data_IF_260633624070
#
_entry.id   IF_260633624070
#
_cell.length_a   1.000
_cell.length_b   1.000
_cell.length_c   1.000
_cell.angle_alpha   90.00
_cell.angle_beta   90.00
_cell.angle_gamma   90.00
#
_symmetry.space_group_name_H-M   'P 1'
#
loop_
_entity.id
_entity.type
_entity.pdbx_description
1 polymer ?
#
# COMPACT_ATOMS: atom_id res chain seq x y z
N UNK A 1 30.39 50.40 25.45
CA UNK A 1 31.56 50.36 26.22
C UNK A 1 32.02 50.82 27.39
N UNK A 2 32.40 50.33 28.00
CA UNK A 2 32.95 50.64 29.81
C UNK A 2 34.11 51.27 30.04
N UNK A 3 33.96 52.43 30.28
CA UNK A 3 35.11 53.03 30.67
C UNK A 3 36.06 52.71 32.16
N UNK A 4 37.03 52.09 32.03
CA UNK A 4 37.54 51.43 32.90
C UNK A 4 38.74 52.79 33.58
N UNK A 5 39.11 52.57 35.01
CA UNK A 5 40.02 53.85 35.80
C UNK A 5 41.07 52.67 36.83
N UNK A 6 41.74 53.10 36.63
CA UNK A 6 42.96 52.62 37.47
C UNK A 6 43.54 53.67 38.36
N UNK A 7 44.10 53.45 39.32
CA UNK A 7 45.37 54.58 40.11
C UNK A 7 46.83 53.61 39.94
N UNK A 8 47.74 54.33 39.17
CA UNK A 8 49.10 53.41 39.62
C UNK A 8 49.65 53.71 41.35
N UNK A 9 50.78 53.24 42.00
CA UNK A 9 51.12 52.94 42.86
C UNK A 9 51.64 54.68 43.33
N UNK A 10 51.59 55.51 42.73
CA UNK A 10 51.54 57.08 43.03
C UNK A 10 50.28 57.87 43.13
N UNK A 11 49.39 57.07 42.89
CA UNK A 11 47.99 57.47 42.93
C UNK A 11 47.42 58.53 41.45
N UNK A 12 48.13 57.97 40.22
CA UNK A 12 47.80 58.69 39.24
C UNK A 12 46.95 57.63 38.87
N UNK A 13 46.09 58.78 38.21
CA UNK A 13 44.71 58.05 37.44
C UNK A 13 45.09 57.41 35.83
N UNK A 14 45.03 56.72 35.69
CA UNK A 14 44.61 55.70 34.27
C UNK A 14 43.75 55.55 33.87
N UNK A 15 42.79 55.99 32.77
CA UNK A 15 41.22 56.22 32.26
C UNK A 15 41.72 55.12 31.17
N UNK A 16 40.62 54.35 30.67
CA UNK A 16 40.84 53.61 29.29
C UNK A 16 39.45 52.98 29.37
N UNK A 17 39.30 52.97 27.90
CA UNK A 17 37.79 52.27 27.33
C UNK A 17 38.05 51.33 26.80
N UNK A 18 37.07 50.26 27.40
CA UNK A 18 37.03 48.62 26.79
C UNK A 18 35.96 48.88 25.99
N UNK A 19 35.82 48.60 24.76
CA UNK A 19 34.74 48.22 23.46
C UNK A 19 34.25 47.52 23.89
N UNK A 20 33.77 46.70 24.70
CA UNK A 20 32.31 45.14 23.85
C UNK A 20 31.79 45.68 22.51
N UNK A 21 32.57 44.50 22.11
CA UNK A 21 31.21 44.16 20.22
C UNK A 21 30.99 42.97 20.88
N UNK A 22 29.49 43.40 21.23
CA UNK A 22 28.56 42.12 21.57
C UNK A 22 28.06 41.60 19.94
N UNK A 23 28.93 40.23 19.32
CA UNK A 23 28.33 39.97 18.33
C UNK A 23 27.11 39.63 18.34
N UNK A 24 26.41 39.61 17.55
CA UNK A 24 24.98 38.85 17.56
C UNK A 24 25.51 37.30 17.36
N UNK A 25 25.13 36.50 17.83
CA UNK A 25 25.62 35.22 17.34
C UNK A 25 24.35 34.72 16.18
N UNK A 26 24.85 33.21 15.91
CA UNK A 26 23.73 32.68 14.63
C UNK A 26 22.67 32.40 15.36
N UNK A 27 21.47 32.50 14.82
CA UNK A 27 20.28 31.96 15.35
C UNK A 27 19.70 31.12 14.36
N UNK A 28 19.42 30.26 14.85
CA UNK A 28 18.47 29.15 13.77
C UNK A 28 17.24 29.03 13.88
N UNK A 29 16.85 28.52 13.10
CA UNK A 29 15.18 28.24 12.64
C UNK A 29 15.29 27.14 12.29
N UNK A 30 14.20 25.91 12.44
CA UNK A 30 14.25 24.44 11.79
C UNK A 30 12.96 24.85 11.20
N UNK A 31 12.71 23.89 10.18
CA UNK A 31 11.33 23.82 9.42
C UNK A 31 11.37 22.83 8.41
N UNK A 32 10.46 22.08 8.74
CA UNK A 32 10.10 20.55 8.23
C UNK A 32 9.06 21.03 7.05
N UNK A 33 8.99 20.58 6.12
CA UNK A 33 7.47 20.80 5.26
C UNK A 33 6.79 19.45 5.84
N UNK A 34 5.92 19.62 5.92
CA UNK A 34 4.45 19.05 6.50
C UNK A 34 4.75 17.84 5.47
N UNK A 35 4.51 17.47 4.12
CA UNK A 35 4.61 16.69 3.31
C UNK A 35 5.54 15.61 3.60
N UNK A 36 7.21 16.12 3.77
CA UNK A 36 8.60 15.72 4.32
C UNK A 36 8.44 14.79 5.60
N UNK A 37 7.29 14.83 6.03
CA UNK A 37 6.74 14.18 7.50
C UNK A 37 6.64 12.81 7.29
N UNK A 38 6.95 11.81 7.40
CA UNK A 38 6.47 10.16 7.27
C UNK A 38 6.52 9.72 8.33
N UNK A 39 5.43 8.64 8.20
CA UNK A 39 5.28 7.28 9.38
C UNK A 39 6.86 7.51 10.60
N UNK A 40 7.89 6.83 9.57
CA UNK A 40 8.55 6.32 9.68
C UNK A 40 10.05 7.34 9.63
N UNK A 41 9.92 8.36 8.87
CA UNK A 41 11.15 9.15 8.37
C UNK A 41 10.45 10.79 8.27
N UNK A 42 11.95 11.35 8.54
CA UNK A 42 11.62 12.61 7.86
C UNK A 42 12.34 13.32 6.91
N UNK A 43 12.17 13.48 5.53
CA UNK A 43 13.09 13.72 4.18
C UNK A 43 13.46 15.01 4.45
N UNK A 44 14.94 15.12 4.27
CA UNK A 44 15.40 16.36 4.28
C UNK A 44 15.25 17.65 5.01
N UNK A 45 14.80 17.52 6.23
CA UNK A 45 14.72 18.95 6.97
C UNK A 45 15.74 19.89 6.94
N UNK A 46 15.24 21.04 6.70
CA UNK A 46 16.08 22.47 7.22
C UNK A 46 16.17 23.13 8.19
N UNK A 47 17.67 24.08 8.11
CA UNK A 47 17.52 25.13 8.83
C UNK A 47 17.95 26.36 7.96
N UNK A 48 17.47 27.39 8.61
CA UNK A 48 17.49 29.05 8.25
C UNK A 48 18.15 29.44 9.65
N UNK A 49 19.20 30.26 9.06
CA UNK A 49 19.83 30.99 10.16
C UNK A 49 20.29 32.33 9.94
N UNK A 50 19.61 32.90 10.94
CA UNK A 50 20.03 34.96 10.98
C UNK A 50 21.84 35.00 10.95
N UNK A 51 22.48 35.61 10.31
CA UNK A 51 24.19 35.74 10.43
C UNK A 51 24.61 34.96 10.11
N UNK A 52 24.27 34.04 9.46
CA UNK A 52 24.77 33.23 8.68
C UNK A 52 25.25 32.10 9.32
N UNK A 53 25.34 30.83 8.44
CA UNK A 53 25.43 29.27 9.35
C UNK A 53 26.94 29.08 9.33
N UNK A 54 26.66 28.43 11.21
CA UNK A 54 28.01 28.36 11.80
C UNK A 54 28.17 27.27 10.86
N UNK A 55 29.82 26.82 10.92
CA UNK A 55 30.68 25.59 10.54
C UNK A 55 29.77 23.99 11.18
N UNK A 56 30.16 23.88 12.07
CA UNK A 56 29.84 23.15 13.59
C UNK A 56 28.22 22.89 13.29
N UNK A 57 27.64 23.81 13.08
CA UNK A 57 25.74 23.31 13.23
C UNK A 57 25.53 22.31 12.98
N UNK A 58 24.53 21.80 13.85
CA UNK A 58 24.43 20.52 14.19
C UNK A 58 22.71 20.61 14.29
N UNK A 59 22.15 19.53 13.40
CA UNK A 59 20.72 19.58 14.03
C UNK A 59 20.05 18.15 15.24
N UNK A 60 19.47 18.45 15.76
CA UNK A 60 19.07 17.59 16.86
C UNK A 60 17.83 17.23 17.33
N UNK A 61 17.33 16.40 17.24
CA UNK A 61 16.01 15.52 17.50
C UNK A 61 15.92 14.60 19.02
N UNK A 62 14.50 14.94 19.43
CA UNK A 62 14.11 14.32 20.95
C UNK A 62 12.70 14.10 20.95
N UNK A 63 12.20 12.85 21.22
CA UNK A 63 11.14 12.57 21.55
C UNK A 63 10.29 13.19 23.00
N UNK A 64 11.78 13.98 23.68
CA UNK A 64 11.27 13.91 25.70
C UNK A 64 11.68 15.70 25.60
N UNK A 65 12.74 15.79 25.03
CA UNK A 65 13.23 16.99 25.08
C UNK A 65 14.79 17.19 26.01
N UNK A 66 15.24 15.67 26.57
CA UNK A 66 16.06 15.55 27.29
C UNK A 66 17.31 14.72 26.56
N UNK A 67 17.12 13.82 25.92
CA UNK A 67 17.88 12.74 25.36
C UNK A 67 17.63 13.54 23.67
N UNK A 68 18.74 13.55 23.32
CA UNK A 68 18.92 14.04 21.88
C UNK A 68 19.65 13.44 20.93
N UNK A 69 19.33 13.37 19.96
CA UNK A 69 20.08 12.45 18.60
C UNK A 69 20.14 13.37 17.38
N UNK A 70 21.85 13.17 16.68
CA UNK A 70 21.96 13.98 15.58
C UNK A 70 21.07 13.52 14.57
N UNK A 71 20.85 14.65 13.53
CA UNK A 71 20.95 14.39 12.43
C UNK A 71 22.02 14.61 11.62
N UNK A 72 22.65 14.55 11.74
CA UNK A 72 24.13 14.93 11.42
C UNK A 72 24.77 16.23 10.74
N UNK A 73 25.71 15.99 10.00
CA UNK A 73 26.38 17.46 9.74
C UNK A 73 25.14 17.84 8.54
N UNK A 74 24.65 19.22 8.07
CA UNK A 74 24.62 19.90 7.35
C UNK A 74 25.27 19.78 5.91
N UNK A 75 23.79 19.86 4.65
CA UNK A 75 24.27 20.64 3.40
C UNK A 75 24.21 22.15 3.49
N UNK A 76 25.37 22.69 3.30
CA UNK A 76 24.93 24.34 3.09
C UNK A 76 24.44 24.31 1.74
N UNK A 77 23.02 24.60 1.64
CA UNK A 77 22.52 25.35 0.69
C UNK A 77 23.00 27.00 -0.19
N UNK A 78 22.68 27.66 1.36
CA UNK A 78 23.26 29.31 0.93
C UNK A 78 23.74 29.69 2.11
N UNK A 79 24.31 30.90 1.98
CA UNK A 79 24.73 31.14 3.42
C UNK A 79 24.12 31.38 4.65
N UNK A 80 22.66 31.07 4.29
CA UNK A 80 21.88 31.62 5.81
C UNK A 80 20.52 29.98 5.64
N UNK A 81 20.99 29.07 4.70
CA UNK A 81 20.36 27.93 4.42
C UNK A 81 20.78 26.66 4.59
N UNK A 82 20.66 25.58 5.30
CA UNK A 82 21.12 24.78 4.95
C UNK A 82 20.08 23.37 5.39
N UNK A 83 20.60 22.05 4.78
CA UNK A 83 19.51 20.88 4.93
C UNK A 83 20.31 19.97 5.08
N UNK A 84 19.57 19.19 5.84
CA UNK A 84 20.03 17.87 6.18
C UNK A 84 20.07 16.50 5.76
N UNK A 85 20.38 15.63 6.45
CA UNK A 85 20.62 14.35 5.90
C UNK A 85 18.49 13.54 6.14
N UNK A 86 18.19 12.32 5.58
CA UNK A 86 16.68 12.40 6.14
C UNK A 86 17.05 11.44 7.07
N UNK A 87 16.15 11.87 8.54
CA UNK A 87 16.20 11.24 9.73
C UNK A 87 15.19 9.67 9.57
N UNK A 88 15.82 8.44 9.79
CA UNK A 88 14.62 7.58 9.35
C UNK A 88 14.72 6.46 10.89
N UNK A 89 13.86 5.18 10.80
CA UNK A 89 13.81 4.61 12.39
C UNK A 89 12.94 5.28 13.61
N UNK A 90 12.51 6.46 12.80
CA UNK A 90 11.31 6.95 13.61
C UNK A 90 10.21 6.12 14.04
N UNK A 91 9.87 6.59 15.11
CA UNK A 91 8.16 5.79 15.39
C UNK A 91 6.83 6.75 14.66
N UNK A 92 6.14 5.65 14.14
CA UNK A 92 4.81 6.44 13.59
C UNK A 92 3.66 6.96 15.24
N UNK A 93 3.16 8.14 14.52
CA UNK A 93 2.39 9.08 15.35
C UNK A 93 3.21 9.87 16.44
N UNK A 94 4.04 10.03 16.45
CA UNK A 94 5.21 10.22 17.51
C UNK A 94 5.89 11.82 17.18
N UNK A 95 5.69 12.70 18.58
CA UNK A 95 6.21 13.75 18.68
C UNK A 95 7.63 13.91 18.61
N UNK A 96 8.25 14.80 17.65
CA UNK A 96 9.43 14.92 17.54
C UNK A 96 9.48 16.60 17.58
N UNK A 97 10.64 17.00 18.67
CA UNK A 97 11.17 17.93 19.00
C UNK A 97 12.43 18.43 18.16
N UNK A 98 13.07 19.52 18.12
CA UNK A 98 13.85 20.20 17.29
C UNK A 98 14.85 21.14 17.72
N UNK A 99 16.30 20.85 17.36
CA UNK A 99 16.83 22.33 18.18
C UNK A 99 18.25 21.78 17.28
N UNK A 100 19.02 23.47 17.03
CA UNK A 100 20.33 23.58 16.33
C UNK A 100 21.04 23.90 17.15
N UNK A 101 22.04 22.77 17.27
CA UNK A 101 23.45 23.38 17.95
C UNK A 101 24.63 23.57 17.21
N UNK A 102 25.54 24.40 17.80
CA UNK A 102 26.92 25.02 17.24
C UNK A 102 27.44 25.40 18.93
N UNK A 103 28.81 25.31 18.55
CA UNK A 103 29.96 24.96 19.73
C UNK A 103 29.29 24.40 21.30
N UNK A 104 28.37 23.52 21.02
CA UNK A 104 27.86 23.02 22.45
C UNK A 104 26.94 24.02 22.79
N UNK A 105 26.38 24.79 22.30
CA UNK A 105 24.75 25.77 22.63
C UNK A 105 24.43 25.75 21.52
N UNK A 106 22.48 25.68 22.05
CA UNK A 106 21.45 25.37 21.56
C UNK A 106 21.42 27.15 20.23
N UNK A 107 21.37 27.19 19.49
CA UNK A 107 20.93 28.33 18.86
C UNK A 107 20.11 28.45 17.75
N UNK A 108 18.88 27.40 17.98
CA UNK A 108 17.33 27.39 17.86
C UNK A 108 16.55 28.54 18.44
N UNK A 109 15.54 29.01 17.58
CA UNK A 109 14.85 29.94 18.19
C UNK A 109 13.75 29.26 18.75
N UNK A 110 13.06 28.98 19.41
CA UNK A 110 11.82 28.40 20.24
C UNK A 110 11.67 27.49 19.89
N UNK A 111 10.87 26.46 20.52
CA UNK A 111 10.43 25.27 20.21
C UNK A 111 9.92 24.62 18.79
N UNK A 112 10.68 24.20 18.64
CA UNK A 112 10.00 23.45 17.05
C UNK A 112 9.65 21.65 16.76
N UNK A 113 8.66 21.50 16.36
CA UNK A 113 7.90 19.62 16.84
C UNK A 113 7.06 20.24 15.72
N UNK A 114 7.10 18.66 15.32
CA UNK A 114 6.70 17.92 14.37
C UNK A 114 5.71 16.77 14.91
N UNK A 115 4.66 16.45 14.53
CA UNK A 115 3.78 14.46 14.43
C UNK A 115 4.54 13.98 13.51
N UNK A 116 5.06 12.64 13.45
CA UNK A 116 4.81 11.78 12.35
C UNK A 116 3.70 11.29 11.85
N UNK A 117 3.69 11.09 10.76
CA UNK A 117 2.10 10.14 10.39
C UNK A 117 1.73 8.93 10.89
N UNK A 118 0.52 8.69 10.86
CA UNK A 118 0.18 7.38 11.52
C UNK A 118 0.53 5.69 10.74
N UNK A 119 0.79 5.15 11.11
CA UNK A 119 1.36 4.05 10.32
C UNK A 119 0.14 3.39 10.35
N UNK A 120 -0.40 3.58 8.95
CA UNK A 120 -1.64 2.64 8.66
C UNK A 120 -1.82 1.30 8.57
N UNK A 121 -2.37 0.27 8.64
CA UNK A 121 -2.64 -1.05 7.93
C UNK A 121 -3.62 -1.41 6.85
N UNK A 122 -3.63 -1.65 5.88
CA UNK A 122 -5.06 -2.64 5.36
C UNK A 122 -5.91 -3.18 6.19
N UNK A 123 -7.14 -3.00 5.90
CA UNK A 123 -8.38 -3.54 6.80
C UNK A 123 -7.98 -5.21 5.67
N UNK A 124 -8.46 -6.25 6.81
CA UNK A 124 -8.90 -7.48 6.82
C UNK A 124 -6.97 -7.71 6.15
N UNK A 125 -6.15 -7.30 6.33
CA UNK A 125 -4.38 -7.62 6.11
C UNK A 125 -4.19 -9.28 6.40
N UNK A 126 -4.46 -9.45 7.23
CA UNK A 126 -4.40 -11.32 7.74
C UNK A 126 -5.62 -12.11 6.66
N UNK A 127 -6.31 -11.37 6.46
CA UNK A 127 -7.55 -12.21 5.05
C UNK A 127 -8.20 -13.01 6.53
N UNK A 128 -8.30 -12.78 7.10
CA UNK A 128 -9.01 -13.71 8.79
C UNK A 128 -10.21 -13.14 8.42
N UNK A 129 -11.26 -12.08 8.11
CA UNK A 129 -12.44 -11.61 7.62
C UNK A 129 -13.24 -12.48 6.36
N UNK A 130 -14.44 -12.97 6.77
CA UNK A 130 -14.87 -13.55 5.54
C UNK A 130 -16.28 -13.56 5.74
N UNK A 131 -17.32 -13.20 4.51
CA UNK A 131 -19.07 -13.31 4.75
C UNK A 131 -19.13 -14.70 3.16
N UNK A 132 -19.88 -15.13 3.97
CA UNK A 132 -20.60 -16.59 2.67
C UNK A 132 -21.50 -16.44 2.51
N UNK A 133 -21.98 -15.95 1.19
CA UNK A 133 -23.45 -16.03 0.98
C UNK A 133 -23.46 -17.21 -0.17
N UNK A 134 -25.13 -17.34 0.04
CA UNK A 134 -25.54 -18.37 -0.70
C UNK A 134 -26.12 -17.73 -2.22
N UNK A 135 -25.40 -18.60 -3.41
CA UNK A 135 -25.71 -18.20 -4.96
C UNK A 135 -26.96 -18.93 -4.91
N UNK A 136 -27.92 -18.92 -6.21
CA UNK A 136 -28.56 -19.86 -6.17
C UNK A 136 -28.56 -19.92 -7.67
N UNK A 137 -28.77 -21.15 -8.19
CA UNK A 137 -28.73 -21.10 -9.87
C UNK A 137 -29.42 -22.18 -10.32
N UNK A 138 -29.92 -22.65 -11.56
CA UNK A 138 -30.56 -23.47 -12.04
C UNK A 138 -29.35 -24.40 -12.86
N UNK A 139 -29.31 -26.28 -12.76
CA UNK A 139 -28.86 -26.55 -13.62
C UNK A 139 -30.31 -27.72 -14.32
N UNK A 140 -29.72 -27.73 -15.87
CA UNK A 140 -30.83 -28.08 -16.60
C UNK A 140 -30.91 -29.55 -16.64
N UNK A 141 -32.15 -30.10 -16.53
CA UNK A 141 -32.64 -31.45 -15.94
C UNK A 141 -33.32 -32.10 -17.33
N UNK A 142 -33.40 -33.24 -17.52
CA UNK A 142 -34.23 -33.97 -18.53
C UNK A 142 -35.70 -33.42 -18.51
N UNK A 143 -36.42 -33.25 -17.21
CA UNK A 143 -37.68 -32.85 -17.46
C UNK A 143 -38.02 -31.87 -16.89
N UNK A 144 -37.35 -31.52 -15.84
CA UNK A 144 -37.16 -29.96 -15.14
C UNK A 144 -35.95 -29.68 -14.78
N UNK A 145 -35.60 -28.34 -14.80
CA UNK A 145 -34.81 -27.53 -14.14
C UNK A 145 -34.03 -28.17 -12.43
N UNK A 146 -32.90 -28.40 -12.37
CA UNK A 146 -32.75 -28.35 -11.18
C UNK A 146 -32.40 -26.94 -10.41
N UNK A 147 -32.77 -27.10 -8.95
CA UNK A 147 -32.47 -25.79 -8.05
C UNK A 147 -31.33 -26.20 -7.21
N UNK A 148 -30.03 -25.37 -7.46
CA UNK A 148 -28.87 -25.59 -6.71
C UNK A 148 -28.29 -24.37 -6.05
N UNK A 149 -27.44 -24.55 -5.13
CA UNK A 149 -26.76 -23.37 -4.66
C UNK A 149 -25.20 -23.60 -4.42
N UNK A 150 -24.48 -22.55 -4.14
CA UNK A 150 -23.32 -22.72 -4.65
C UNK A 150 -22.94 -21.12 -3.47
N UNK A 151 -21.69 -21.71 -2.45
CA UNK A 151 -21.36 -20.69 -1.67
C UNK A 151 -20.37 -19.69 -2.24
N UNK A 152 -20.50 -18.32 -2.01
CA UNK A 152 -20.01 -17.20 -2.77
C UNK A 152 -19.81 -16.39 -1.47
N UNK A 153 -18.02 -16.57 -1.81
CA UNK A 153 -17.41 -15.35 -0.28
C UNK A 153 -16.88 -13.97 -0.46
N UNK A 154 -17.22 -13.27 0.25
CA UNK A 154 -16.62 -12.29 0.41
C UNK A 154 -15.89 -11.65 1.53
N UNK A 155 -14.18 -10.77 1.37
CA UNK A 155 -13.42 -10.91 2.03
C UNK A 155 -13.45 -10.17 3.20
N UNK A 156 -14.96 -9.80 4.01
CA UNK A 156 -14.93 -8.97 4.91
C UNK A 156 -16.13 -9.36 5.72
N UNK A 157 -16.01 -8.94 7.18
CA UNK A 157 -17.29 -9.30 7.93
C UNK A 157 -18.27 -8.61 7.45
N UNK A 158 -18.32 -7.10 7.31
CA UNK A 158 -19.56 -6.40 7.18
C UNK A 158 -19.03 -5.66 6.03
N UNK A 159 -20.15 -5.07 4.79
CA UNK A 159 -20.07 -4.42 3.89
C UNK A 159 -19.55 -2.94 4.52
N UNK A 160 -19.85 -2.36 6.01
CA UNK A 160 -19.67 -0.87 6.35
C UNK A 160 -18.31 -1.10 5.95
N UNK A 161 -17.44 -2.23 6.52
CA UNK A 161 -15.86 -2.70 7.15
C UNK A 161 -15.19 -3.19 5.99
N UNK A 162 -15.75 -3.45 4.44
CA UNK A 162 -14.99 -3.68 3.11
C UNK A 162 -14.13 -2.82 2.86
N UNK A 163 -12.71 -3.23 2.84
CA UNK A 163 -11.77 -2.77 1.72
C UNK A 163 -11.48 -3.74 0.74
N UNK A 164 -11.46 -4.77 0.22
CA UNK A 164 -11.18 -5.73 -0.44
C UNK A 164 -13.07 -6.32 -0.99
N UNK A 165 -13.28 -6.30 -1.99
CA UNK A 165 -13.45 -7.21 -3.27
C UNK A 165 -13.04 -8.23 -4.58
N UNK A 166 -13.83 -8.64 -4.65
CA UNK A 166 -13.54 -10.04 -5.79
C UNK A 166 -14.30 -9.80 -7.25
N UNK A 167 -13.87 -10.34 -8.06
CA UNK A 167 -14.36 -10.78 -9.59
C UNK A 167 -15.01 -12.11 -9.73
N UNK A 168 -15.74 -12.87 -8.68
CA UNK A 168 -16.28 -13.68 -8.68
C UNK A 168 -17.86 -13.36 -9.16
N UNK A 169 -18.35 -12.31 -9.30
CA UNK A 169 -19.30 -12.37 -10.17
C UNK A 169 -19.44 -12.78 -11.40
N UNK A 170 -18.14 -12.94 -12.19
CA UNK A 170 -17.81 -12.95 -13.34
C UNK A 170 -18.29 -14.60 -13.78
N UNK A 171 -18.35 -15.29 -12.70
CA UNK A 171 -18.35 -17.10 -13.03
C UNK A 171 -19.44 -17.28 -12.41
N UNK A 172 -20.59 -16.53 -12.07
CA UNK A 172 -21.88 -17.12 -11.12
C UNK A 172 -22.81 -17.29 -11.94
N UNK A 173 -22.78 -17.88 -12.84
CA UNK A 173 -24.08 -18.00 -13.78
C UNK A 173 -25.24 -18.43 -13.09
N UNK A 174 -26.65 -18.02 -13.49
CA UNK A 174 -27.64 -18.19 -12.67
C UNK A 174 -27.99 -19.50 -13.60
N UNK A 175 -28.41 -20.05 -14.50
CA UNK A 175 -28.27 -21.08 -15.19
C UNK A 175 -27.17 -21.84 -15.91
N UNK A 176 -27.21 -23.33 -16.04
CA UNK A 176 -26.05 -23.77 -16.95
C UNK A 176 -26.53 -25.23 -16.48
N UNK A 177 -25.68 -26.40 -17.71
CA UNK A 177 -26.24 -27.72 -17.61
C UNK A 177 -25.00 -28.14 -16.54
N UNK A 178 -25.90 -29.51 -15.81
CA UNK A 178 -24.71 -30.06 -14.50
C UNK A 178 -23.51 -30.79 -15.03
N UNK A 179 -23.25 -30.62 -16.48
CA UNK A 179 -21.63 -30.95 -16.72
C UNK A 179 -21.02 -29.60 -16.39
N UNK A 180 -21.19 -28.40 -16.87
CA UNK A 180 -20.70 -27.01 -16.61
C UNK A 180 -20.42 -26.10 -15.41
N UNK A 181 -21.45 -26.72 -14.21
CA UNK A 181 -21.75 -25.94 -12.78
C UNK A 181 -20.51 -26.03 -12.61
N UNK A 182 -19.17 -27.04 -12.75
CA UNK A 182 -18.07 -26.83 -11.87
C UNK A 182 -17.61 -25.64 -12.28
N UNK A 183 -17.32 -25.16 -13.62
CA UNK A 183 -16.91 -23.72 -14.08
C UNK A 183 -17.41 -22.52 -14.56
N UNK A 184 -19.05 -22.71 -14.57
CA UNK A 184 -19.90 -21.79 -14.90
C UNK A 184 -20.07 -20.82 -13.38
N UNK A 185 -20.25 -21.74 -12.29
CA UNK A 185 -20.79 -21.50 -10.96
C UNK A 185 -19.53 -22.11 -9.82
N UNK A 186 -18.59 -21.22 -10.19
CA UNK A 186 -17.69 -21.30 -8.84
C UNK A 186 -16.67 -19.82 -8.95
N UNK A 187 -16.68 -19.74 -7.63
CA UNK A 187 -16.16 -18.34 -7.42
C UNK A 187 -14.87 -18.31 -7.41
N UNK A 188 -14.10 -17.29 -8.42
CA UNK A 188 -13.01 -16.86 -8.07
C UNK A 188 -12.16 -17.01 -7.14
N UNK A 189 -12.68 -16.33 -6.44
CA UNK A 189 -11.99 -16.04 -5.04
C UNK A 189 -13.01 -16.89 -3.90
N UNK A 190 -12.15 -16.94 -3.07
CA UNK A 190 -12.82 -17.71 -1.73
C UNK A 190 -11.47 -17.74 -0.66
N UNK A 191 -12.23 -18.20 0.68
CA UNK A 191 -10.98 -18.31 1.78
C UNK A 191 -10.66 -19.95 2.04
N UNK A 192 -9.50 -20.19 2.35
CA UNK A 192 -8.91 -21.67 2.44
C UNK A 192 -8.49 -21.56 3.87
N UNK A 193 -8.88 -22.88 4.58
CA UNK A 193 -8.20 -23.41 5.97
C UNK A 193 -6.79 -23.39 6.21
N UNK A 194 -6.23 -23.31 4.75
CA UNK A 194 -4.42 -23.53 4.53
C UNK A 194 -4.14 -22.25 4.90
N UNK A 195 -3.84 -21.75 5.93
CA UNK A 195 -2.67 -20.53 6.66
C UNK A 195 -1.62 -20.75 6.78
N UNK A 196 -0.94 -19.53 6.23
CA UNK A 196 1.23 -19.10 7.03
C UNK A 196 0.37 -18.69 8.41
N UNK A 197 -0.35 -17.79 8.84
CA UNK A 197 -0.62 -17.52 10.12
C UNK A 197 -1.86 -17.66 9.48
N UNK A 198 -2.26 -17.04 11.38
CA UNK A 198 -3.86 -17.12 11.79
C UNK A 198 -5.06 -17.96 11.49
N UNK A 199 -6.33 -18.24 11.04
CA UNK A 199 -7.10 -19.30 10.87
C UNK A 199 -7.49 -19.32 9.51
N UNK A 200 -6.65 -18.20 7.97
CA UNK A 200 -7.55 -18.42 6.99
C UNK A 200 -6.68 -17.80 6.02
N UNK A 201 -6.96 -17.84 4.42
CA UNK A 201 -5.93 -17.50 3.75
C UNK A 201 -6.91 -16.77 2.46
N UNK A 202 -6.87 -16.43 1.66
CA UNK A 202 -7.54 -16.02 0.34
C UNK A 202 -6.75 -16.91 -0.46
N UNK A 203 -7.88 -17.69 -1.53
CA UNK A 203 -7.25 -18.58 -2.69
C UNK A 203 -8.47 -18.10 -3.86
N UNK A 204 -7.23 -17.54 -4.71
CA UNK A 204 -7.33 -17.05 -5.75
C UNK A 204 -7.53 -18.47 -6.84
N UNK A 205 -8.66 -18.40 -7.82
CA UNK A 205 -8.58 -19.29 -9.00
C UNK A 205 -8.74 -18.73 -10.77
N UNK A 206 -7.75 -19.13 -11.14
CA UNK A 206 -7.82 -19.16 -12.43
C UNK A 206 -9.35 -20.05 -13.34
N UNK A 207 -10.27 -19.35 -13.78
CA UNK A 207 -11.42 -20.26 -14.01
C UNK A 207 -12.10 -20.40 -15.66
N UNK A 208 -12.82 -21.17 -15.91
CA UNK A 208 -13.60 -20.99 -17.13
C UNK A 208 -14.90 -20.13 -16.78
N UNK A 209 -15.63 -19.11 -17.60
CA UNK A 209 -16.74 -18.71 -17.69
C UNK A 209 -17.33 -19.04 -18.69
N UNK A 210 -18.71 -19.36 -18.85
CA UNK A 210 -19.35 -19.22 -20.06
C UNK A 210 -20.37 -18.24 -20.36
N UNK A 211 -20.78 -17.80 -21.36
CA UNK A 211 -22.16 -16.59 -21.89
C UNK A 211 -22.79 -17.45 -21.62
N UNK A 212 -23.73 -16.85 -20.77
CA UNK A 212 -25.48 -17.46 -20.41
C UNK A 212 -26.20 -17.68 -21.89
N UNK A 213 -26.10 -16.93 -23.09
CA UNK A 213 -26.69 -17.49 -23.98
C UNK A 213 -26.21 -18.28 -24.74
N UNK A 214 -25.17 -19.16 -24.08
CA UNK A 214 -24.57 -20.00 -24.89
C UNK A 214 -25.04 -21.36 -23.90
N UNK A 215 -25.42 -21.57 -22.99
CA UNK A 215 -25.75 -22.37 -22.20
C UNK A 215 -27.22 -22.99 -22.92
N UNK A 216 -27.86 -22.52 -23.37
CA UNK A 216 -28.77 -23.26 -23.84
C UNK A 216 -28.67 -23.97 -24.86
N UNK A 217 -27.73 -24.27 -25.03
CA UNK A 217 -27.21 -25.53 -26.62
C UNK A 217 -26.81 -26.77 -25.85
N UNK A 218 -26.69 -26.62 -24.59
CA UNK A 218 -26.46 -28.42 -23.76
C UNK A 218 -28.31 -28.96 -24.38
N UNK A 219 -28.51 -29.12 -25.24
CA UNK A 219 -29.97 -30.50 -25.70
C UNK A 219 -29.44 -31.96 -24.89
N UNK A 220 -30.58 -31.58 -25.02
CA UNK A 220 -31.24 -33.55 -24.51
C UNK A 220 -30.30 -34.31 -25.39
N UNK A 221 -29.45 -35.08 -24.74
CA UNK A 221 -29.13 -36.45 -25.80
C UNK A 221 -27.16 -35.94 -26.37
N UNK A 222 -26.94 -34.74 -26.18
CA UNK A 222 -25.87 -34.31 -26.56
C UNK A 222 -26.38 -33.35 -27.99
N UNK A 223 -27.51 -33.16 -28.42
CA UNK A 223 -27.87 -32.75 -29.18
C UNK A 223 -27.48 -31.04 -29.46
N UNK A 224 -27.53 -30.64 -28.22
CA UNK A 224 -27.08 -28.90 -28.20
C UNK A 224 -25.43 -28.83 -28.92
N UNK A 225 -24.73 -29.87 -28.94
CA UNK A 225 -23.87 -30.15 -29.68
C UNK A 225 -23.59 -30.09 -30.98
N UNK A 226 -24.60 -31.11 -31.54
CA UNK A 226 -25.01 -31.01 -33.20
C UNK A 226 -25.94 -29.47 -33.20
N UNK A 227 -26.63 -29.07 -32.37
CA UNK A 227 -27.09 -27.89 -32.49
C UNK A 227 -25.83 -26.74 -32.83
N UNK A 228 -25.01 -26.67 -31.81
CA UNK A 228 -24.22 -24.93 -32.29
C UNK A 228 -23.59 -25.37 -33.36
N UNK A 229 -22.82 -27.15 -33.76
CA UNK A 229 -22.44 -27.10 -34.45
C UNK A 229 -22.74 -27.14 -35.87
N UNK A 230 -24.01 -27.59 -36.07
CA UNK A 230 -25.12 -27.24 -37.45
C UNK A 230 -25.24 -25.57 -37.61
N UNK A 231 -25.70 -25.00 -36.67
CA UNK A 231 -26.28 -23.60 -37.13
C UNK A 231 -24.92 -23.00 -36.68
N UNK A 232 -23.94 -23.36 -36.44
CA UNK A 232 -22.68 -22.08 -36.86
C UNK A 232 -22.48 -21.19 -35.61
N UNK A 233 -24.05 -21.37 -34.56
CA UNK A 233 -23.78 -20.81 -32.93
C UNK A 233 -22.90 -21.63 -32.40
N UNK A 234 -21.42 -21.27 -32.14
CA UNK A 234 -20.39 -21.27 -31.49
C UNK A 234 -20.76 -20.85 -30.17
N UNK A 235 -20.33 -22.10 -29.39
CA UNK A 235 -20.62 -21.88 -27.35
C UNK A 235 -19.36 -20.45 -27.12
N UNK A 236 -19.44 -19.31 -27.11
CA UNK A 236 -18.76 -19.01 -26.19
C UNK A 236 -18.05 -18.96 -25.02
N UNK A 237 -17.47 -19.12 -24.62
CA UNK A 237 -16.21 -19.65 -23.66
C UNK A 237 -15.61 -18.42 -23.07
N UNK A 238 -16.11 -17.61 -22.25
CA UNK A 238 -15.32 -16.59 -21.53
C UNK A 238 -13.92 -17.68 -20.69
N UNK A 239 -12.97 -16.71 -20.37
CA UNK A 239 -12.37 -17.46 -18.98
C UNK A 239 -11.72 -16.45 -18.20
N UNK A 240 -11.34 -15.99 -16.93
CA UNK A 240 -11.18 -15.54 -15.93
C UNK A 240 -10.03 -15.87 -15.05
N UNK A 241 -8.91 -15.10 -14.85
CA UNK A 241 -8.75 -15.41 -13.28
C UNK A 241 -8.88 -14.87 -12.34
N UNK A 242 -8.81 -15.26 -11.23
CA UNK A 242 -9.33 -14.91 -9.69
C UNK A 242 -8.55 -13.49 -9.52
N UNK A 243 -9.96 -12.25 -8.99
CA UNK A 243 -9.02 -11.41 -8.79
C UNK A 243 -9.22 -10.93 -7.24
N UNK A 244 -8.61 -10.61 -6.32
CA UNK A 244 -9.41 -9.94 -4.83
C UNK A 244 -8.16 -8.18 -5.21
N UNK A 245 -9.21 -7.52 -4.43
CA UNK A 245 -8.79 -6.26 -5.02
C UNK A 245 -9.53 -5.42 -4.23
N UNK A 246 -8.36 -4.20 -3.51
CA UNK A 246 -8.95 -3.19 -2.89
C UNK A 246 -10.47 -1.99 -3.54
N UNK A 247 -11.32 -2.31 -3.05
CA UNK A 247 -12.34 -1.44 -4.24
C UNK A 247 -13.57 -2.24 -4.00
N UNK A 248 -14.40 -1.66 -5.02
CA UNK A 248 -15.53 -2.65 -5.47
C UNK A 248 -15.99 -2.95 -6.68
N UNK A 249 -16.46 -4.11 -6.49
CA UNK A 249 -17.01 -4.81 -7.69
C UNK A 249 -18.30 -4.29 -8.46
N UNK A 250 -18.43 -4.28 -9.88
CA UNK A 250 -19.94 -4.22 -10.16
C UNK A 250 -20.55 -5.41 -10.49
N UNK A 251 -21.85 -5.18 -11.16
CA UNK A 251 -22.47 -6.69 -11.10
C UNK A 251 -21.94 -7.52 -12.26
N UNK A 252 -21.40 -6.94 -13.36
CA UNK A 252 -20.26 -8.02 -13.92
C UNK A 252 -19.42 -8.47 -13.78
N UNK A 253 -18.81 -8.12 -12.16
CA UNK A 253 -17.30 -8.09 -11.42
C UNK A 253 -16.48 -7.54 -12.05
N UNK A 254 -16.42 -6.71 -12.89
CA UNK A 254 -15.23 -5.90 -13.24
C UNK A 254 -15.25 -4.89 -11.75
N UNK A 255 -14.35 -3.92 -12.15
CA UNK A 255 -13.94 -3.35 -10.92
C UNK A 255 -14.61 -1.66 -11.08
N UNK A 256 -15.53 -1.69 -10.22
CA UNK A 256 -16.60 0.23 -10.06
C UNK A 256 -15.87 0.94 -9.54
N UNK A 257 -15.09 0.41 -8.52
CA UNK A 257 -14.31 1.52 -7.98
C UNK A 257 -12.90 0.86 -7.76
N UNK A 258 -11.73 1.19 -7.94
CA UNK A 258 -10.44 0.94 -7.31
C UNK A 258 -9.80 1.33 -6.32
N UNK A 259 -9.33 0.86 -5.05
CA UNK A 259 -8.60 1.83 -4.19
C UNK A 259 -9.64 2.10 -2.50
N UNK A 260 -9.09 2.34 -1.64
CA UNK A 260 -9.60 2.67 -0.21
C UNK A 260 -8.54 4.03 0.36
N UNK A 261 -9.37 4.56 1.23
CA UNK A 261 -8.89 6.12 1.62
C UNK A 261 -7.38 5.46 2.50
N UNK A 262 -6.27 6.03 2.59
CA UNK A 262 -5.11 5.42 3.28
C UNK A 262 -3.86 6.62 3.00
N UNK A 263 -3.54 7.00 4.59
CA UNK A 263 -3.32 8.15 4.54
C UNK A 263 -1.47 8.03 4.45
N UNK A 264 -0.99 6.92 5.00
CA UNK A 264 0.27 6.33 5.25
C UNK A 264 1.29 6.20 3.82
N UNK A 265 2.76 6.25 3.76
CA UNK A 265 3.71 6.11 2.85
C UNK A 265 3.82 4.64 2.84
N UNK A 266 3.60 3.85 2.79
CA UNK A 266 4.37 2.33 2.80
C UNK A 266 5.63 2.11 1.81
N UNK A 267 6.43 1.80 2.55
CA UNK A 267 7.80 1.32 1.34
C UNK A 267 7.41 0.22 1.10
N UNK A 268 6.79 -0.86 1.31
CA UNK A 268 6.67 -2.08 0.85
C UNK A 268 5.18 -2.97 1.19
N UNK A 269 4.81 -3.53 0.45
CA UNK A 269 3.80 -4.90 0.51
C UNK A 269 4.67 -6.27 0.61
N UNK A 270 4.37 -6.67 2.08
CA UNK A 270 4.50 -7.84 2.24
C UNK A 270 3.45 -8.91 2.18
N UNK A 271 3.82 -10.19 1.86
CA UNK A 271 2.51 -11.60 2.08
C UNK A 271 3.60 -12.30 2.08
N UNK A 272 2.78 -13.43 1.92
CA UNK A 272 2.86 -14.84 2.44
C UNK A 272 2.00 -15.88 1.13
N UNK A 273 2.84 -16.58 0.62
CA UNK A 273 1.36 -17.30 -0.64
C UNK A 273 2.31 -19.00 -1.03
N UNK A 274 1.18 -19.43 -1.59
CA UNK A 274 1.24 -20.47 -2.10
C UNK A 274 0.91 -20.78 -3.63
N UNK A 275 1.62 -20.98 -4.77
CA UNK A 275 1.14 -20.86 -6.40
C UNK A 275 1.32 -22.23 -6.81
N UNK A 276 0.35 -22.96 -7.45
CA UNK A 276 -0.11 -24.05 -7.97
C UNK A 276 -0.24 -23.66 -9.38
N UNK A 277 0.87 -23.39 -9.95
CA UNK A 277 1.19 -22.80 -11.88
C UNK A 277 0.78 -23.87 -12.76
N UNK A 278 0.06 -23.67 -13.53
CA UNK A 278 -0.08 -24.20 -14.81
C UNK A 278 0.62 -23.58 -16.48
N UNK A 279 1.66 -24.49 -16.39
CA UNK A 279 2.04 -24.28 -18.01
C UNK A 279 2.90 -22.79 -17.99
N UNK A 280 3.61 -22.71 -16.86
CA UNK A 280 4.59 -21.82 -16.01
C UNK A 280 3.80 -20.27 -15.97
N UNK A 281 2.72 -20.29 -15.60
CA UNK A 281 2.08 -19.27 -15.85
C UNK A 281 2.27 -18.52 -14.16
N UNK A 282 2.15 -17.19 -14.22
CA UNK A 282 2.51 -16.41 -12.96
C UNK A 282 1.52 -16.01 -12.20
N UNK A 283 1.32 -15.60 -11.05
CA UNK A 283 0.51 -14.56 -10.51
C UNK A 283 0.80 -13.12 -10.37
N UNK A 284 0.01 -12.84 -10.76
CA UNK A 284 0.26 -10.86 -10.58
C UNK A 284 -0.02 -10.35 -9.43
N UNK A 285 0.61 -9.45 -9.28
CA UNK A 285 0.43 -7.79 -8.04
C UNK A 285 0.37 -6.60 -8.58
N UNK A 286 -0.53 -5.79 -8.11
CA UNK A 286 -0.27 -4.44 -8.38
C UNK A 286 -0.93 -3.51 -7.31
N UNK A 287 0.35 -2.88 -6.93
CA UNK A 287 -0.14 -2.07 -5.88
C UNK A 287 0.32 -0.20 -6.21
N UNK A 288 -0.95 0.73 -6.09
CA UNK A 288 -0.67 2.04 -6.24
C UNK A 288 -0.91 2.61 -5.01
N UNK A 289 -0.47 3.39 -4.87
CA UNK A 289 -0.63 4.90 -4.07
C UNK A 289 -1.16 6.23 -4.53
N UNK A 290 -1.96 6.92 -4.34
CA UNK A 290 -2.54 7.89 -5.14
C UNK A 290 -2.60 9.33 -3.72
N UNK A 291 -2.31 10.46 -4.30
CA UNK A 291 -2.84 11.65 -3.52
C UNK A 291 -4.14 11.63 -4.08
N UNK A 292 -4.79 13.42 -2.74
CA UNK A 292 -6.13 13.68 -2.84
C UNK A 292 -6.32 14.02 -4.31
N UNK A 293 -5.66 14.11 -5.05
CA UNK A 293 -5.96 14.84 -6.28
C UNK A 293 -6.20 13.16 -7.20
N UNK A 294 -5.61 12.34 -7.26
CA UNK A 294 -6.05 10.65 -7.77
C UNK A 294 -4.33 10.68 -8.33
N UNK A 295 -3.82 11.28 -8.27
CA UNK A 295 -2.36 11.01 -8.76
C UNK A 295 -1.47 10.34 -8.45
N UNK A 296 -0.98 9.51 -9.06
CA UNK A 296 -0.08 8.28 -8.23
C UNK A 296 0.82 8.72 -7.98
N UNK A 297 1.65 8.41 -6.62
CA UNK A 297 3.14 8.84 -5.99
C UNK A 297 3.79 7.87 -6.11
N UNK A 298 3.34 6.73 -5.57
CA UNK A 298 4.05 4.88 -6.08
C UNK A 298 3.08 4.10 -6.54
N UNK A 299 4.13 3.55 -7.53
CA UNK A 299 2.97 1.91 -7.79
C UNK A 299 4.06 1.21 -8.01
N UNK A 300 3.86 -0.35 -8.39
CA UNK A 300 4.48 -1.53 -8.81
C UNK A 300 3.65 -2.52 -8.99
N UNK A 301 4.19 -3.36 -9.97
CA UNK A 301 3.58 -4.21 -10.97
C UNK A 301 4.67 -5.24 -10.83
N UNK A 302 4.19 -6.07 -9.97
CA UNK A 302 4.91 -7.50 -10.36
C UNK A 302 4.19 -8.67 -11.03
N UNK A 303 4.82 -9.25 -11.68
CA UNK A 303 4.45 -10.31 -12.17
C UNK A 303 5.47 -11.50 -12.47
N UNK A 304 5.97 -11.86 -11.81
CA UNK A 304 7.00 -12.81 -11.44
C UNK A 304 6.61 -14.15 -10.40
N UNK A 305 5.24 -13.95 -10.24
CA UNK A 305 5.15 -14.49 -8.64
C UNK A 305 4.93 -16.78 -9.37
N UNK A 306 6.24 -17.20 -8.89
CA UNK A 306 6.73 -18.40 -9.46
C UNK A 306 5.77 -19.27 -8.02
N UNK A 307 5.95 -20.49 -8.89
CA UNK A 307 4.89 -21.82 -8.07
C UNK A 307 5.63 -22.13 -6.82
N UNK A 308 4.96 -22.13 -6.01
CA UNK A 308 5.40 -22.56 -4.29
C UNK A 308 4.15 -23.78 -3.83
N UNK A 309 5.13 -24.86 -3.99
CA UNK A 309 4.17 -26.25 -2.70
C UNK A 309 4.26 -25.96 -1.27
N UNK A 310 5.12 -25.00 -0.68
CA UNK A 310 5.12 -24.48 0.43
C UNK A 310 4.54 -22.73 0.94
N UNK A 311 4.39 -22.37 1.55
CA UNK A 311 4.53 -21.06 2.08
C UNK A 311 5.37 -20.29 1.31
N UNK A 312 5.51 -19.37 0.53
CA UNK A 312 6.89 -18.87 0.08
C UNK A 312 6.66 -17.14 1.14
N UNK A 313 7.33 -16.20 1.12
CA UNK A 313 7.42 -14.52 1.56
C UNK A 313 7.68 -14.10 -0.01
N UNK A 314 6.95 -13.27 0.01
CA UNK A 314 7.23 -12.10 -1.12
C UNK A 314 7.06 -10.41 -0.42
N UNK A 315 8.26 -9.86 -0.94
CA UNK A 315 8.05 -8.42 -0.39
C UNK A 315 8.40 -7.82 -1.65
N UNK A 316 7.13 -6.77 -2.05
CA UNK A 316 7.40 -5.91 -3.32
C UNK A 316 7.48 -4.83 -2.75
N UNK A 317 8.79 -3.78 -3.03
CA UNK A 317 8.90 -2.38 -2.30
C UNK A 317 8.50 -0.81 -3.41
N UNK A 318 7.82 -0.32 -2.56
CA UNK A 318 7.67 0.89 -3.42
C UNK A 318 8.52 2.15 -2.98
N UNK A 319 8.90 2.41 -4.61
CA UNK A 319 9.66 3.52 -4.98
C UNK A 319 8.73 4.69 -5.48
N UNK A 320 8.80 5.90 -4.50
CA UNK A 320 8.53 7.12 -4.37
C UNK A 320 8.84 8.10 -5.41
N UNK A 321 8.50 8.54 -6.51
CA UNK A 321 8.93 9.36 -7.49
C UNK A 321 8.70 11.09 -7.34
N UNK A 322 7.43 10.98 -6.51
CA UNK A 322 6.89 11.92 -6.10
C UNK A 322 6.89 11.61 -4.32
N UNK A 323 8.15 12.90 -3.68
CA UNK A 323 8.21 13.32 -2.61
C UNK A 323 7.43 14.31 -1.91
N UNK A 324 6.82 15.23 -2.56
CA UNK A 324 6.44 16.66 -2.23
C UNK A 324 4.86 16.17 -2.03
N UNK A 325 4.17 15.08 -1.83
CA UNK A 325 2.71 14.88 -1.72
C UNK A 325 2.50 13.94 -1.24
N UNK A 326 1.50 14.08 -0.14
CA UNK A 326 1.06 12.97 0.84
C UNK A 326 -0.26 11.96 -0.12
N UNK A 327 -0.35 10.56 0.39
CA UNK A 327 -0.83 9.71 0.13
C UNK A 327 -2.79 10.07 0.65
N UNK A 328 -3.03 9.63 -0.01
CA UNK A 328 -4.84 9.67 0.31
C UNK A 328 -5.65 8.40 -0.21
N UNK A 329 -4.66 7.17 -1.01
CA UNK A 329 -5.62 6.05 -1.45
C UNK A 329 -4.50 5.16 -1.74
N UNK A 330 -4.72 4.28 -1.45
CA UNK A 330 -4.06 2.83 -1.56
C UNK A 330 -4.98 1.76 -2.91
N UNK A 331 -4.32 1.30 -3.44
CA UNK A 331 -4.93 0.10 -4.03
C UNK A 331 -3.90 -1.58 -4.35
N UNK A 332 -4.41 -2.04 -3.89
CA UNK A 332 -4.08 -3.57 -4.55
C UNK A 332 -4.47 -4.38 -5.10
N UNK A 333 -4.11 -4.84 -6.00
CA UNK A 333 -4.83 -5.89 -6.53
C UNK A 333 -3.75 -7.35 -6.74
N UNK A 334 -4.55 -8.79 -6.27
CA UNK A 334 -3.96 -9.99 -6.23
C UNK A 334 -5.01 -10.31 -7.57
N UNK A 335 -3.79 -11.57 -8.65
CA UNK A 335 -4.70 -11.96 -9.48
C UNK A 335 -4.31 -13.41 -10.07
N UNK A 336 -4.79 -14.46 -10.07
CA UNK A 336 -4.08 -15.64 -10.10
C UNK A 336 -3.60 -15.97 -11.48
N UNK A 337 -3.33 -14.89 -12.67
CA UNK A 337 -2.38 -15.31 -13.32
C UNK A 337 -1.92 -13.68 -14.06
N UNK A 338 -1.20 -14.08 -14.51
CA UNK A 338 -0.42 -12.97 -15.73
C UNK A 338 -0.71 -12.66 -16.94
N UNK A 339 -1.58 -13.93 -17.36
CA UNK A 339 -2.18 -13.82 -18.99
C UNK A 339 -3.40 -12.83 -19.03
N UNK A 340 -3.82 -12.42 -20.06
CA UNK A 340 -5.20 -11.55 -19.97
C UNK A 340 -6.09 -13.09 -20.86
N UNK A 341 -7.43 -12.72 -20.05
CA UNK A 341 -8.67 -13.55 -19.93
C UNK A 341 -8.76 -14.35 -20.63
N UNK A 342 -8.43 -14.14 -21.90
CA UNK A 342 -8.68 -14.94 -23.31
C UNK A 342 -8.17 -15.85 -23.50
N UNK A 343 -6.67 -15.59 -22.74
CA UNK A 343 -5.16 -16.75 -23.25
C UNK A 343 -5.23 -17.77 -22.25
N UNK A 344 -6.42 -17.47 -21.05
CA UNK A 344 -5.85 -18.68 -19.86
C UNK A 344 -6.50 -19.70 -20.39
N UNK A 345 -5.94 -20.84 -20.35
CA UNK A 345 -6.13 -22.32 -20.66
C UNK A 345 -7.34 -23.13 -19.84
N UNK A 346 -8.07 -24.24 -20.52
CA UNK A 346 -9.02 -24.50 -19.17
C UNK A 346 -8.63 -25.51 -18.47
N UNK A 347 -7.70 -25.10 -17.81
CA UNK A 347 -6.88 -25.76 -16.26
C UNK A 347 -6.58 -24.50 -15.15
N UNK A 348 -7.35 -24.93 -14.30
CA UNK A 348 -7.09 -24.36 -12.42
C UNK A 348 -5.50 -24.00 -12.28
N UNK A 349 -5.11 -22.64 -12.63
CA UNK A 349 -4.36 -22.25 -12.04
C UNK A 349 -5.03 -21.76 -10.34
N UNK A 350 -3.94 -21.56 -9.58
CA UNK A 350 -4.55 -21.26 -8.01
C UNK A 350 -3.10 -20.88 -7.36
N UNK A 351 -3.94 -19.12 -6.64
CA UNK A 351 -2.93 -18.65 -5.55
C UNK A 351 -3.04 -18.62 -4.81
N UNK A 352 -2.78 -18.92 -3.17
CA UNK A 352 -3.31 -18.34 -2.26
C UNK A 352 -2.56 -17.81 -0.98
N UNK A 353 -3.22 -16.55 -0.63
CA UNK A 353 -2.45 -15.65 0.09
C UNK A 353 -3.09 -15.49 1.28
N UNK A 354 -1.73 -15.35 2.58
CA UNK A 354 -2.19 -15.30 3.77
C UNK A 354 -1.09 -13.43 3.96
N UNK A 355 -1.73 -12.91 4.36
CA UNK A 355 -1.53 -11.65 5.10
C UNK A 355 -0.46 -11.81 5.95
N UNK A 356 0.77 -11.04 6.56
CA UNK A 356 1.71 -10.78 7.64
C UNK A 356 1.23 -9.89 8.49
#
# INVERSE_FOLDING_TARGET
SVKVTAKDKKGREVAGTVRFILEQGAVARVNVADVNVWATKIVSPEAFFDNGMPKDATLEYSTDGVRWESAGAPVKISSDKAVYATIDGLEPGTGYCFRVVSAGQVISKGDYSIVTEQAAQLGNSGMESWTTQLHHYKTKGLISDNNETRDWYRPWASEDEAWWDVNSKKTLATYTSQQYAEYKVVPTVSYSSDAAEGSCSAQLVSTFICNMASDVDDGIGGAGNLGGSITGMGVEYAKAAGEMFIGTSSEDGSHASEGHSFTSRPSSLSFKYKYDSYDNDVFKVTVRVEDASGNVIASKEMSDGRASSGWASMTIELDYSVLDRKAARIYVCFRSSSLADEDITYRKTKVTIAGT
#
